data_IF_328510703448
#
_entry.id   IF_328510703448
#
_cell.length_a   1.000
_cell.length_b   1.000
_cell.length_c   1.000
_cell.angle_alpha   90.00
_cell.angle_beta   90.00
_cell.angle_gamma   90.00
#
_symmetry.space_group_name_H-M   'P 1'
#
loop_
_entity.id
_entity.type
_entity.pdbx_description
1 polymer ?
#
# COMPACT_ATOMS: atom_id res chain seq x y z
N UNK A 1 -5.12 15.82 -6.99
CA UNK A 1 -4.60 16.55 -5.83
C UNK A 1 -5.83 17.44 -5.09
N UNK A 2 -6.67 17.22 -4.20
CA UNK A 2 -7.22 18.08 -3.49
C UNK A 2 -6.86 19.27 -2.99
N UNK A 3 -6.96 20.48 -3.88
CA UNK A 3 -6.93 22.09 -3.06
C UNK A 3 -7.08 21.94 -2.05
N UNK A 4 -6.69 21.93 -1.33
CA UNK A 4 -6.99 22.29 0.28
C UNK A 4 -7.06 23.92 0.15
N UNK A 5 -8.05 24.02 0.63
CA UNK A 5 -8.76 25.44 0.51
C UNK A 5 -8.24 26.32 0.73
N UNK A 6 -7.45 27.55 0.53
CA UNK A 6 -6.45 28.53 0.94
C UNK A 6 -7.12 29.14 2.13
N UNK A 7 -8.09 29.56 2.44
CA UNK A 7 -8.91 29.30 3.41
C UNK A 7 -8.66 28.80 5.01
N UNK A 8 -8.28 27.52 4.87
CA UNK A 8 -7.97 26.64 6.00
C UNK A 8 -6.35 26.75 6.54
N UNK A 9 -5.81 26.76 5.34
CA UNK A 9 -4.20 26.53 5.72
C UNK A 9 -3.72 28.20 6.36
N UNK A 10 -4.48 29.26 5.92
CA UNK A 10 -5.02 30.66 6.77
C UNK A 10 -5.23 30.86 8.05
N UNK A 11 -6.29 29.85 8.61
CA UNK A 11 -6.59 29.59 9.90
C UNK A 11 -6.01 28.66 10.84
N UNK A 12 -5.27 27.77 10.38
CA UNK A 12 -4.20 27.11 11.07
C UNK A 12 -2.86 27.58 11.43
N UNK A 13 -2.79 28.50 10.20
CA UNK A 13 -1.24 29.45 10.86
C UNK A 13 -1.95 30.74 11.78
N UNK A 14 -3.24 31.40 11.47
CA UNK A 14 -3.56 32.47 12.66
C UNK A 14 -4.06 31.81 13.88
N UNK A 15 -3.84 30.42 13.84
CA UNK A 15 -4.28 30.12 15.45
C UNK A 15 -2.93 29.76 16.27
N UNK A 16 -1.85 28.83 15.12
CA UNK A 16 -0.51 29.05 15.72
C UNK A 16 0.02 30.08 16.24
N UNK A 17 -0.08 30.73 15.23
CA UNK A 17 0.64 32.71 15.62
C UNK A 17 0.09 32.98 17.04
N UNK A 18 -1.44 33.25 16.94
CA UNK A 18 -1.48 33.24 18.01
C UNK A 18 -1.56 32.73 19.28
N UNK A 19 -1.38 31.32 19.30
CA UNK A 19 -1.77 30.53 20.68
C UNK A 19 -0.04 30.86 21.09
N UNK A 20 0.96 30.91 19.72
CA UNK A 20 2.46 30.65 20.07
C UNK A 20 2.57 31.95 21.10
N UNK A 21 1.83 33.24 21.35
CA UNK A 21 1.87 34.51 21.68
C UNK A 21 1.50 33.91 23.47
N UNK A 22 0.04 33.76 22.85
CA UNK A 22 -0.56 33.74 24.44
C UNK A 22 -0.69 31.91 25.07
N UNK A 23 0.21 31.16 24.82
CA UNK A 23 0.26 29.99 25.25
C UNK A 23 -0.73 29.07 24.78
N UNK A 24 -1.55 29.26 23.83
CA UNK A 24 -2.93 28.54 24.22
C UNK A 24 -2.86 27.96 22.89
N UNK A 25 -1.63 27.08 22.10
CA UNK A 25 -2.02 26.27 21.24
C UNK A 25 -1.99 25.39 21.57
N UNK A 26 -3.43 24.44 20.87
CA UNK A 26 -3.28 22.79 20.87
C UNK A 26 -2.37 22.24 19.72
N UNK A 27 -2.82 21.01 20.15
CA UNK A 27 -1.25 19.90 19.50
C UNK A 27 -1.66 19.97 18.27
N UNK A 28 -3.60 19.63 17.87
CA UNK A 28 -3.77 19.66 16.76
C UNK A 28 -3.48 20.56 15.88
N UNK A 29 -3.60 21.67 15.94
CA UNK A 29 -3.51 22.78 15.19
C UNK A 29 -1.72 23.11 14.37
N UNK A 30 -0.95 22.87 15.64
CA UNK A 30 0.49 22.90 15.56
C UNK A 30 1.12 21.66 14.69
N UNK A 31 0.37 20.47 14.78
CA UNK A 31 0.78 19.46 13.60
C UNK A 31 0.00 19.72 12.42
N UNK A 32 -1.31 20.31 12.36
CA UNK A 32 -1.90 20.61 10.84
C UNK A 32 -0.88 21.85 10.52
N UNK A 33 -0.15 22.91 10.94
CA UNK A 33 0.57 23.57 10.38
C UNK A 33 2.25 23.16 9.97
N UNK A 34 2.29 22.09 10.91
CA UNK A 34 3.95 21.26 10.29
C UNK A 34 3.28 20.49 9.06
N UNK A 35 2.41 19.88 8.66
CA UNK A 35 2.42 18.95 7.62
C UNK A 35 2.29 19.52 6.52
N UNK A 36 1.39 21.02 6.80
CA UNK A 36 1.71 21.99 5.29
C UNK A 36 3.01 22.77 5.31
N UNK A 37 3.37 22.82 6.65
CA UNK A 37 4.97 23.80 6.12
C UNK A 37 5.89 22.05 5.14
N UNK A 38 6.18 20.94 5.75
CA UNK A 38 6.36 19.74 4.92
C UNK A 38 6.15 19.34 4.03
N UNK A 39 5.00 20.19 3.46
CA UNK A 39 4.37 19.69 1.82
C UNK A 39 4.58 20.98 1.63
N UNK A 40 4.80 22.07 1.65
CA UNK A 40 6.03 23.18 1.07
C UNK A 40 7.09 23.35 0.92
N UNK A 41 7.55 22.73 1.60
CA UNK A 41 9.31 22.02 2.15
C UNK A 41 9.37 21.13 0.54
N UNK A 42 8.78 19.77 0.74
CA UNK A 42 8.62 18.95 -0.35
C UNK A 42 8.18 19.73 -1.86
N UNK A 43 7.31 20.17 -1.92
CA UNK A 43 7.02 21.02 -3.63
C UNK A 43 7.61 21.57 -3.77
N UNK A 44 8.72 22.44 -2.87
CA UNK A 44 10.28 23.48 -3.67
C UNK A 44 10.85 22.76 -3.80
N UNK A 45 11.65 21.30 -2.91
CA UNK A 45 12.62 20.82 -3.26
C UNK A 45 12.43 20.01 -4.59
N UNK A 46 11.27 19.51 -5.11
CA UNK A 46 10.62 19.10 -6.19
C UNK A 46 10.59 19.86 -7.28
N UNK A 47 10.48 20.93 -7.33
CA UNK A 47 10.33 21.99 -8.41
C UNK A 47 11.38 22.94 -8.97
N UNK A 48 12.04 23.10 -7.65
CA UNK A 48 13.23 24.41 -7.09
C UNK A 48 14.37 23.68 -7.39
N UNK A 49 14.40 23.37 -5.98
CA UNK A 49 16.06 22.52 -5.53
C UNK A 49 16.92 21.56 -6.23
N UNK A 50 15.78 20.25 -6.30
CA UNK A 50 16.36 19.09 -7.30
C UNK A 50 16.39 19.58 -8.76
N UNK A 51 15.75 20.68 -9.60
CA UNK A 51 15.95 20.32 -10.98
C UNK A 51 17.49 21.27 -10.71
N UNK A 52 17.47 22.47 -10.10
CA UNK A 52 18.32 23.45 -10.37
C UNK A 52 19.68 22.67 -9.42
N UNK A 53 19.77 21.17 -8.90
CA UNK A 53 21.31 20.67 -8.33
C UNK A 53 21.64 20.19 -9.64
N UNK A 54 20.66 19.50 -10.52
CA UNK A 54 20.93 18.54 -11.35
C UNK A 54 21.58 19.44 -12.66
N UNK A 55 21.01 21.05 -12.44
CA UNK A 55 21.51 21.63 -14.14
C UNK A 55 22.92 22.05 -13.78
N UNK A 56 23.37 22.11 -12.34
CA UNK A 56 24.73 22.71 -11.55
C UNK A 56 25.59 20.96 -12.30
N UNK A 57 25.17 19.99 -12.39
CA UNK A 57 26.52 18.99 -12.91
C UNK A 57 27.71 18.64 -13.29
N UNK A 58 27.87 19.94 -13.82
CA UNK A 58 29.73 19.89 -14.54
C UNK A 58 30.11 20.84 -13.13
N UNK A 59 29.07 21.14 -12.36
CA UNK A 59 29.87 22.49 -11.09
C UNK A 59 29.92 21.70 -9.75
N UNK A 60 29.43 20.53 -9.64
CA UNK A 60 29.30 19.67 -8.12
C UNK A 60 30.78 19.38 -7.83
N UNK A 61 32.03 19.40 -8.51
CA UNK A 61 32.96 20.03 -7.99
C UNK A 61 33.14 20.72 -7.04
N UNK A 62 32.69 21.63 -7.00
CA UNK A 62 32.62 22.82 -6.74
C UNK A 62 31.75 23.53 -5.08
N UNK A 63 30.77 22.37 -5.57
CA UNK A 63 29.52 23.11 -4.46
C UNK A 63 29.69 21.58 -3.57
N UNK A 64 28.83 22.02 -2.33
CA UNK A 64 28.79 21.27 -1.38
C UNK A 64 26.99 21.28 -1.26
N UNK A 65 26.89 19.34 -1.58
CA UNK A 65 25.62 19.78 -1.52
C UNK A 65 24.38 19.20 0.19
N UNK A 66 25.33 19.36 1.02
CA UNK A 66 25.28 19.63 2.36
C UNK A 66 25.02 21.11 2.83
N UNK A 67 25.60 22.05 2.30
CA UNK A 67 25.69 23.51 1.87
C UNK A 67 24.25 24.48 1.58
N UNK A 68 24.21 23.77 0.39
CA UNK A 68 23.06 24.08 -0.29
C UNK A 68 22.19 23.21 0.44
N UNK A 69 21.65 22.38 0.24
CA UNK A 69 20.67 22.17 1.06
C UNK A 69 20.02 23.10 2.38
N UNK A 70 21.19 23.25 3.24
CA UNK A 70 20.43 23.87 3.99
C UNK A 70 20.34 24.86 3.42
N UNK A 71 21.72 25.97 2.94
CA UNK A 71 20.70 27.25 1.89
C UNK A 71 19.02 26.85 1.93
N UNK A 72 19.08 26.04 1.01
CA UNK A 72 17.74 25.82 0.71
C UNK A 72 16.54 25.59 1.71
N UNK A 73 16.69 24.73 2.64
CA UNK A 73 15.88 24.60 4.34
C UNK A 73 15.68 26.44 4.97
N UNK A 74 17.33 26.93 4.84
CA UNK A 74 16.88 28.22 5.47
C UNK A 74 15.94 29.36 4.92
N UNK A 75 15.94 29.21 3.21
CA UNK A 75 15.15 29.93 2.33
C UNK A 75 13.88 29.66 2.57
N UNK A 76 13.64 28.09 2.19
CA UNK A 76 11.98 27.84 3.11
C UNK A 76 11.42 28.08 4.24
N UNK A 77 12.41 28.14 5.16
CA UNK A 77 11.92 28.57 6.45
C UNK A 77 11.11 29.95 6.47
N UNK A 78 12.47 30.75 6.04
CA UNK A 78 11.86 32.81 5.73
C UNK A 78 10.59 32.64 4.89
N UNK A 79 10.53 31.99 3.76
CA UNK A 79 9.25 31.70 3.08
C UNK A 79 7.97 31.37 4.26
N UNK A 80 7.91 30.23 5.21
CA UNK A 80 7.02 30.15 5.92
C UNK A 80 6.77 31.40 6.95
N UNK A 81 7.77 31.59 7.54
CA UNK A 81 7.77 32.85 8.49
C UNK A 81 6.55 33.54 7.80
N UNK A 82 7.25 34.50 6.38
CA UNK A 82 6.69 35.45 5.78
C UNK A 82 4.92 34.93 5.66
N UNK A 83 4.61 33.86 5.48
CA UNK A 83 3.60 33.11 4.60
C UNK A 83 2.29 33.08 5.78
N UNK A 84 3.26 32.61 7.32
CA UNK A 84 2.34 32.21 8.35
C UNK A 84 2.44 33.01 9.16
N UNK A 85 2.86 33.78 9.47
CA UNK A 85 3.57 35.50 10.49
C UNK A 85 3.92 34.32 11.93
N UNK A 86 4.36 33.20 11.51
CA UNK A 86 4.86 32.47 13.06
C UNK A 86 6.09 32.05 12.85
N UNK A 87 6.85 32.93 13.96
CA UNK A 87 8.10 32.43 14.40
C UNK A 87 8.93 30.94 14.20
N UNK A 88 9.49 30.27 13.40
CA UNK A 88 9.56 29.37 12.91
C UNK A 88 10.62 28.58 14.00
N UNK A 89 11.24 29.20 15.07
CA UNK A 89 12.58 28.52 15.87
C UNK A 89 11.33 28.01 17.55
N UNK A 90 10.54 29.02 17.56
CA UNK A 90 9.37 28.63 18.81
C UNK A 90 8.40 27.91 18.26
N UNK A 91 8.38 27.96 17.27
CA UNK A 91 7.32 26.63 16.63
C UNK A 91 7.62 25.62 16.62
N UNK A 92 9.29 25.05 15.90
CA UNK A 92 9.68 24.17 15.84
C UNK A 92 10.19 24.08 17.53
N UNK A 93 10.72 24.62 18.39
CA UNK A 93 10.71 23.55 19.52
C UNK A 93 9.54 23.66 20.29
N UNK A 94 8.09 24.35 19.97
CA UNK A 94 7.21 23.89 20.88
C UNK A 94 6.30 22.25 20.57
N UNK A 95 6.79 22.35 18.82
CA UNK A 95 6.43 20.71 18.00
C UNK A 95 7.57 19.73 19.22
N UNK A 96 8.76 20.11 19.06
CA UNK A 96 9.48 19.09 19.63
C UNK A 96 8.99 18.75 20.95
N UNK A 97 8.36 19.52 22.03
CA UNK A 97 7.87 19.20 23.18
C UNK A 97 6.44 18.42 23.18
N UNK A 98 6.01 18.46 21.64
CA UNK A 98 4.67 17.33 21.64
C UNK A 98 4.62 16.35 22.40
N UNK A 99 4.30 15.35 22.85
CA UNK A 99 3.92 14.27 23.25
C UNK A 99 3.67 13.33 21.94
N UNK A 100 4.83 12.31 21.47
CA UNK A 100 4.06 11.44 20.52
C UNK A 100 3.48 10.79 21.18
N UNK A 101 2.13 10.67 19.97
CA UNK A 101 1.07 10.15 20.20
C UNK A 101 0.94 8.62 19.73
N UNK A 102 1.11 8.07 20.72
CA UNK A 102 0.92 6.33 20.96
C UNK A 102 -0.55 6.15 20.52
N UNK A 103 -0.39 6.27 19.05
CA UNK A 103 -2.22 5.96 18.41
C UNK A 103 -1.99 4.14 18.77
N UNK A 104 -3.42 3.86 19.99
CA UNK A 104 -3.40 2.55 19.98
C UNK A 104 -3.72 1.85 18.43
N UNK A 105 -2.80 0.74 17.86
CA UNK A 105 -3.53 0.11 16.56
C UNK A 105 -5.52 0.15 16.57
N UNK A 106 -5.71 0.93 15.57
CA UNK A 106 -6.88 -0.02 15.34
C UNK A 106 -7.78 -1.11 15.21
N UNK A 107 -8.02 -1.69 16.59
CA UNK A 107 -8.88 -2.61 16.49
C UNK A 107 -9.98 -2.95 15.62
N UNK A 108 -9.06 -3.73 14.57
CA UNK A 108 -9.97 -3.56 13.35
C UNK A 108 -11.30 -4.98 14.15
N UNK A 109 -12.13 -4.64 13.93
CA UNK A 109 -13.27 -5.53 14.70
C UNK A 109 -13.64 -6.61 13.62
N UNK A 110 -13.04 -7.04 13.43
CA UNK A 110 -13.30 -8.67 12.81
C UNK A 110 -14.62 -8.49 11.88
N UNK A 111 -14.52 -8.33 11.25
CA UNK A 111 -16.02 -8.97 10.11
C UNK A 111 -16.56 -9.99 10.44
N UNK A 112 -17.45 -10.27 10.80
CA UNK A 112 -18.09 -11.85 11.27
C UNK A 112 -18.21 -12.24 9.82
N UNK A 113 -17.08 -13.89 9.46
CA UNK A 113 -17.22 -14.23 8.51
C UNK A 113 -18.27 -14.63 7.75
N UNK A 114 -18.44 -13.79 6.80
CA UNK A 114 -19.64 -14.10 5.62
C UNK A 114 -19.84 -15.69 5.50
N UNK A 115 -20.96 -16.19 5.62
CA UNK A 115 -21.60 -17.61 5.17
C UNK A 115 -20.40 -18.39 4.40
N UNK A 116 -19.65 -19.28 5.03
CA UNK A 116 -19.43 -19.78 4.42
C UNK A 116 -19.79 -20.76 3.56
N UNK A 117 -20.16 -20.43 2.04
CA UNK A 117 -20.99 -21.46 0.98
C UNK A 117 -20.40 -22.26 0.72
N UNK A 118 -21.18 -23.64 1.40
CA UNK A 118 -21.27 -24.90 1.23
C UNK A 118 -20.44 -25.26 -0.36
N UNK A 119 -19.85 -25.92 -0.48
CA UNK A 119 -19.80 -26.82 -1.58
C UNK A 119 -20.61 -27.53 -2.30
N UNK A 120 -21.28 -27.24 -3.34
CA UNK A 120 -21.86 -27.94 -3.58
C UNK A 120 -21.76 -29.43 -3.81
N UNK A 121 -20.86 -29.71 -4.70
CA UNK A 121 -20.46 -30.99 -5.14
C UNK A 121 -18.93 -31.37 -4.95
N UNK A 122 -18.80 -31.57 -3.42
CA UNK A 122 -17.16 -31.67 -3.02
C UNK A 122 -16.68 -33.22 -3.24
N UNK A 123 -15.77 -32.73 -4.36
CA UNK A 123 -14.65 -33.81 -4.75
C UNK A 123 -13.39 -33.63 -3.99
N UNK A 124 -12.65 -34.30 -3.97
CA UNK A 124 -11.14 -34.90 -3.37
C UNK A 124 -10.53 -34.21 -4.03
N UNK A 125 -9.48 -33.28 -4.10
CA UNK A 125 -8.27 -32.92 -5.09
C UNK A 125 -7.05 -32.54 -4.50
N UNK A 126 -6.07 -32.67 -5.14
CA UNK A 126 -4.68 -32.72 -4.88
C UNK A 126 -3.96 -31.33 -5.09
N UNK A 127 -3.76 -30.72 -4.39
CA UNK A 127 -2.76 -29.49 -4.54
C UNK A 127 -1.40 -29.68 -3.89
N UNK A 128 -0.85 -28.54 -5.08
CA UNK A 128 0.84 -28.24 -4.11
C UNK A 128 0.90 -27.39 -3.39
N UNK A 129 1.61 -27.50 -2.63
CA UNK A 129 1.72 -25.93 -1.67
C UNK A 129 3.64 -25.53 -1.91
N UNK A 130 3.63 -24.64 -1.55
CA UNK A 130 4.69 -24.06 -2.13
C UNK A 130 5.88 -24.53 -0.72
N UNK A 131 5.71 -24.74 -0.25
CA UNK A 131 7.05 -25.74 1.20
C UNK A 131 6.25 -27.41 1.28
N UNK A 132 5.22 -27.72 1.40
CA UNK A 132 5.18 -28.86 2.28
C UNK A 132 3.98 -30.33 1.07
N UNK A 133 4.79 -30.09 0.42
CA UNK A 133 4.66 -31.48 -1.23
C UNK A 133 2.82 -30.82 -1.27
N UNK A 134 2.42 -32.03 -1.84
CA UNK A 134 0.91 -32.41 -1.97
C UNK A 134 0.30 -32.83 -1.26
N UNK A 135 -0.96 -32.05 -0.88
CA UNK A 135 -2.10 -32.43 -0.11
C UNK A 135 -3.27 -32.70 -0.39
N UNK A 136 -4.16 -33.29 -0.07
CA UNK A 136 -5.28 -33.74 -0.70
C UNK A 136 -7.06 -32.60 0.11
N UNK A 137 -7.25 -31.73 -1.07
CA UNK A 137 -8.12 -30.78 -0.28
C UNK A 137 -9.69 -31.31 -0.58
N UNK A 138 -10.45 -30.97 -0.24
CA UNK A 138 -11.97 -30.92 -0.79
C UNK A 138 -12.19 -29.86 -1.31
N UNK A 139 -12.88 -29.82 -2.46
CA UNK A 139 -13.08 -28.57 -3.79
C UNK A 139 -14.18 -28.93 -4.66
N UNK A 140 -14.81 -27.88 -5.69
CA UNK A 140 -15.61 -28.53 -6.09
C UNK A 140 -15.22 -27.90 -7.92
N UNK A 141 -15.52 -28.75 -8.88
CA UNK A 141 -15.05 -28.51 -10.67
C UNK A 141 -15.71 -26.82 -10.74
N UNK A 142 -15.23 -25.77 -11.24
CA UNK A 142 -15.92 -24.70 -11.03
C UNK A 142 -15.80 -24.51 -12.71
N UNK A 143 -14.90 -24.92 -13.36
CA UNK A 143 -15.04 -24.74 -14.86
C UNK A 143 -13.48 -25.13 -15.73
N UNK A 144 -14.34 -25.94 -17.06
CA UNK A 144 -12.74 -26.88 -17.69
C UNK A 144 -12.69 -25.74 -18.84
N UNK A 145 -10.99 -25.89 -19.17
CA UNK A 145 -10.95 -24.80 -20.57
C UNK A 145 -9.99 -26.08 -21.09
N UNK A 146 -10.10 -25.84 -22.60
CA UNK A 146 -9.73 -27.21 -23.81
C UNK A 146 -9.25 -28.38 -22.57
N UNK A 147 -10.14 -29.18 -21.97
CA UNK A 147 -9.75 -30.18 -21.39
C UNK A 147 -9.13 -30.16 -19.90
N UNK A 148 -8.58 -28.99 -19.36
CA UNK A 148 -8.18 -28.84 -18.38
C UNK A 148 -9.26 -28.29 -17.41
N UNK A 149 -9.50 -29.18 -16.19
CA UNK A 149 -10.55 -29.13 -15.16
C UNK A 149 -9.82 -28.30 -14.15
N UNK A 150 -10.37 -26.91 -13.52
CA UNK A 150 -10.47 -26.03 -12.75
C UNK A 150 -11.14 -26.35 -11.13
N UNK A 151 -10.92 -26.68 -10.27
CA UNK A 151 -11.61 -26.08 -8.83
C UNK A 151 -11.41 -25.64 -8.13
N UNK A 152 -12.34 -25.27 -7.05
CA UNK A 152 -12.12 -24.10 -6.27
C UNK A 152 -12.30 -24.93 -4.41
N UNK A 153 -11.15 -24.26 -3.59
CA UNK A 153 -11.27 -24.95 -2.47
C UNK A 153 -11.00 -24.11 -1.50
N UNK A 154 -11.14 -23.72 -0.43
CA UNK A 154 -10.81 -23.25 1.00
C UNK A 154 -9.15 -23.08 1.66
N UNK A 155 -8.74 -22.26 1.33
CA UNK A 155 -7.69 -22.76 2.52
C UNK A 155 -7.09 -21.12 3.10
N UNK A 156 -7.71 -21.70 4.73
CA UNK A 156 -7.85 -20.89 5.14
C UNK A 156 -9.24 -19.94 5.00
N UNK A 157 -8.30 -18.65 5.26
CA UNK A 157 -9.80 -17.39 5.09
C UNK A 157 -9.81 -17.26 3.31
N UNK A 158 -9.51 -17.92 2.58
CA UNK A 158 -9.06 -17.56 1.31
C UNK A 158 -10.14 -18.52 0.22
N UNK A 159 -10.84 -18.04 -0.75
CA UNK A 159 -11.56 -19.08 -1.81
C UNK A 159 -10.19 -19.18 -2.93
N UNK A 160 -10.20 -20.05 -3.18
CA UNK A 160 -8.62 -20.13 -4.34
C UNK A 160 -8.81 -21.26 -4.90
N UNK A 161 -8.81 -20.98 -6.29
CA UNK A 161 -8.80 -21.79 -7.62
C UNK A 161 -7.58 -22.34 -7.96
N UNK A 162 -7.81 -23.67 -8.21
CA UNK A 162 -6.16 -24.61 -8.53
C UNK A 162 -7.02 -25.44 -10.05
N UNK A 163 -5.93 -26.04 -10.91
CA UNK A 163 -5.75 -26.89 -11.62
C UNK A 163 -5.78 -28.09 -10.95
N UNK A 164 -6.66 -29.06 -11.54
CA UNK A 164 -7.09 -30.25 -11.06
C UNK A 164 -5.54 -31.45 -11.43
N UNK A 165 -4.85 -31.15 -12.70
CA UNK A 165 -3.77 -32.00 -13.20
C UNK A 165 -2.46 -31.68 -12.80
N UNK A 166 -2.26 -30.70 -11.82
CA UNK A 166 -0.92 -30.28 -11.55
C UNK A 166 -1.16 -29.58 -9.39
N UNK A 167 -2.20 -29.21 -9.33
CA UNK A 167 -2.34 -29.02 -8.34
C UNK A 167 -2.37 -27.40 -8.19
N UNK A 168 -1.76 -26.86 -9.10
CA UNK A 168 -1.20 -25.29 -9.30
C UNK A 168 -2.17 -24.46 -8.74
N UNK A 169 -1.84 -23.30 -8.10
CA UNK A 169 -3.00 -22.42 -7.91
C UNK A 169 -2.63 -21.09 -8.41
N UNK A 170 -3.84 -20.84 -8.71
CA UNK A 170 -3.93 -20.11 -10.22
C UNK A 170 -4.53 -18.35 -9.20
N UNK A 171 -4.88 -18.31 -8.84
CA UNK A 171 -5.77 -17.27 -7.74
C UNK A 171 -6.43 -17.37 -6.50
N UNK A 172 -6.51 -16.77 -5.93
CA UNK A 172 -7.28 -16.37 -4.54
C UNK A 172 -8.18 -15.30 -3.88
N UNK A 173 -8.89 -15.20 -3.65
CA UNK A 173 -9.81 -14.05 -3.31
C UNK A 173 -10.70 -14.59 -2.31
N UNK A 174 -10.97 -13.20 -1.52
CA UNK A 174 -11.80 -13.53 -0.13
C UNK A 174 -13.43 -13.88 -0.74
N UNK A 175 -13.80 -13.68 -1.88
CA UNK A 175 -14.96 -13.68 -2.16
C UNK A 175 -14.54 -14.99 -3.44
N UNK A 176 -15.71 -16.14 -3.42
CA UNK A 176 -15.77 -17.17 -4.24
C UNK A 176 -16.12 -16.92 -5.76
N UNK A 177 -16.95 -15.95 -5.74
CA UNK A 177 -17.57 -15.14 -7.70
C UNK A 177 -16.31 -14.76 -8.00
N UNK A 178 -15.36 -14.23 -7.48
CA UNK A 178 -14.36 -13.36 -8.10
C UNK A 178 -13.15 -13.81 -7.79
N UNK A 179 -12.90 -14.96 -6.99
CA UNK A 179 -12.22 -16.28 -7.61
C UNK A 179 -12.29 -16.91 -8.55
N UNK A 180 -13.48 -17.20 -8.65
CA UNK A 180 -13.66 -17.98 -10.10
C UNK A 180 -13.42 -16.90 -11.16
N UNK A 181 -14.49 -16.12 -11.69
CA UNK A 181 -13.88 -15.20 -12.65
C UNK A 181 -12.55 -14.65 -12.68
N UNK A 182 -11.55 -14.11 -12.01
CA UNK A 182 -10.38 -13.51 -12.24
C UNK A 182 -9.36 -14.90 -12.00
N UNK A 183 -9.41 -16.08 -12.12
CA UNK A 183 -9.13 -17.57 -12.48
C UNK A 183 -9.31 -17.97 -13.83
N UNK A 184 -10.16 -17.89 -14.41
CA UNK A 184 -10.97 -18.03 -15.33
C UNK A 184 -9.94 -16.93 -16.25
N UNK A 185 -10.07 -15.62 -16.22
CA UNK A 185 -9.37 -14.69 -17.15
C UNK A 185 -7.93 -14.88 -17.04
N UNK A 186 -7.58 -15.34 -16.07
CA UNK A 186 -5.83 -15.23 -16.63
C UNK A 186 -5.67 -16.28 -16.84
N UNK A 187 -5.82 -17.45 -17.14
CA UNK A 187 -6.11 -18.73 -18.21
C UNK A 187 -6.88 -18.79 -19.36
N UNK A 188 -7.63 -17.95 -19.71
CA UNK A 188 -8.11 -17.58 -21.47
C UNK A 188 -6.90 -16.68 -21.79
N UNK A 189 -6.00 -15.93 -20.74
CA UNK A 189 -5.53 -14.69 -21.48
C UNK A 189 -4.18 -14.84 -21.86
N UNK A 190 -3.55 -16.50 -20.94
CA UNK A 190 -2.09 -17.05 -20.72
C UNK A 190 -2.61 -18.49 -20.70
N UNK A 191 -3.24 -19.16 -21.63
CA UNK A 191 -3.47 -20.49 -21.70
C UNK A 191 -1.83 -21.19 -22.33
N UNK A 192 -1.34 -20.40 -23.15
CA UNK A 192 -0.16 -21.67 -24.02
C UNK A 192 0.73 -21.41 -22.42
N UNK A 193 1.15 -20.60 -21.85
CA UNK A 193 2.10 -20.46 -21.01
C UNK A 193 1.67 -21.53 -19.66
N UNK A 194 0.36 -21.84 -19.39
CA UNK A 194 -0.22 -22.49 -18.59
C UNK A 194 -0.20 -23.91 -19.07
N UNK A 195 0.04 -24.30 -20.36
CA UNK A 195 -0.12 -25.94 -20.83
C UNK A 195 1.80 -26.37 -20.58
N UNK A 196 2.32 -25.23 -20.99
CA UNK A 196 3.57 -25.16 -20.57
C UNK A 196 4.17 -25.61 -19.14
N UNK A 197 3.35 -24.66 -18.21
CA UNK A 197 3.48 -25.32 -16.54
C UNK A 197 3.34 -26.70 -16.16
N UNK A 198 2.08 -26.88 -17.12
CA UNK A 198 1.11 -28.48 -16.52
C UNK A 198 1.98 -29.22 -16.59
N UNK A 199 2.73 -29.07 -18.66
CA UNK A 199 3.48 -30.71 -18.73
C UNK A 199 4.50 -30.65 -18.05
N UNK A 200 5.29 -29.74 -17.20
CA UNK A 200 6.53 -29.70 -16.19
C UNK A 200 6.39 -30.46 -14.97
N UNK A 201 5.36 -29.78 -14.72
CA UNK A 201 4.76 -30.56 -12.69
C UNK A 201 3.46 -30.85 -12.94
N UNK A 202 2.94 -31.94 -13.79
CA UNK A 202 2.04 -32.80 -13.47
C UNK A 202 1.97 -33.79 -12.07
N UNK A 203 0.99 -34.09 -11.99
CA UNK A 203 1.21 -34.73 -10.46
C UNK A 203 1.19 -35.97 -10.87
N UNK A 204 1.78 -37.16 -9.92
CA UNK A 204 1.84 -38.38 -10.31
C UNK A 204 0.46 -38.91 -10.28
N UNK A 205 0.12 -39.87 -11.21
CA UNK A 205 -1.02 -40.33 -11.60
C UNK A 205 -1.21 -41.42 -10.09
N UNK A 206 -2.72 -41.31 -9.72
CA UNK A 206 -2.75 -42.66 -8.41
C UNK A 206 -2.59 -44.15 -9.23
N UNK A 207 -1.95 -44.64 -8.69
CA UNK A 207 -1.54 -45.91 -8.58
C UNK A 207 -2.83 -46.43 -8.13
N UNK A 208 -3.57 -46.91 -9.02
CA UNK A 208 -4.97 -47.58 -8.76
C UNK A 208 -4.67 -48.93 -7.86
N UNK A 209 -5.48 -48.91 -6.63
CA UNK A 209 -5.55 -50.25 -6.11
C UNK A 209 -6.85 -50.46 -5.65
#
# INVERSE_FOLDING_TARGET
MRRFKKRLQKKYYSRVATGLQDGSITPFYANRARIIYGRLIDRKYVTEFRPWWYDQFDRWSELSLTEEQNKFFDECRTVFEQLSGIDYDKFKDYIKQLPERNRKPRQRKEKPDPPVRKLRKPERFRIRMNKDGIVEVAGEKVFSVEGYDFFIHRSGGYWSVSDATCGARLYSDERYKKAVKRAYEIIEKNFDNYVDLVSKRRLPEKEAK
#
